data_IF_228883466267
#
_entry.id   IF_228883466267
#
_cell.length_a   1.000
_cell.length_b   1.000
_cell.length_c   1.000
_cell.angle_alpha   90.00
_cell.angle_beta   90.00
_cell.angle_gamma   90.00
#
_symmetry.space_group_name_H-M   'P 1'
#
loop_
_entity.id
_entity.type
_entity.pdbx_description
1 polymer ?
#
# COMPACT_ATOMS: atom_id res chain seq x y z
N UNK A 1 28.09 -13.18 0.21
CA UNK A 1 27.08 -13.05 -0.67
C UNK A 1 26.04 -13.84 0.33
N UNK A 2 24.79 -13.24 -0.40
CA UNK A 2 23.69 -13.10 0.49
C UNK A 2 22.44 -14.69 0.12
N UNK A 3 23.19 -15.13 -0.99
CA UNK A 3 22.41 -16.10 -1.63
C UNK A 3 21.23 -15.99 -1.70
N UNK A 4 20.20 -16.91 -1.37
CA UNK A 4 18.45 -16.91 -1.92
C UNK A 4 17.84 -15.61 -1.37
N UNK A 5 18.80 -14.88 -0.28
CA UNK A 5 18.02 -13.58 0.09
C UNK A 5 18.12 -12.22 -0.97
N UNK A 6 19.10 -12.79 -1.89
CA UNK A 6 19.35 -11.15 -2.84
C UNK A 6 18.31 -11.51 -3.57
N UNK A 7 17.50 -11.81 -4.13
CA UNK A 7 16.12 -11.84 -4.89
C UNK A 7 14.80 -10.86 -4.25
N UNK A 8 15.08 -11.58 -2.51
CA UNK A 8 13.72 -10.60 -1.56
C UNK A 8 14.50 -9.34 -1.36
N UNK A 9 15.60 -9.18 -1.13
CA UNK A 9 15.90 -7.94 -1.19
C UNK A 9 16.40 -7.04 -2.18
N UNK A 10 16.03 -7.23 -3.11
CA UNK A 10 15.88 -6.14 -4.55
C UNK A 10 14.67 -5.85 -4.63
N UNK A 11 13.55 -6.10 -3.83
CA UNK A 11 12.44 -5.38 -3.97
C UNK A 11 12.68 -4.17 -3.08
N UNK A 12 13.55 -4.33 -1.72
CA UNK A 12 13.75 -2.85 -1.05
C UNK A 12 14.57 -2.18 -1.89
N UNK A 13 15.87 -2.73 -2.72
CA UNK A 13 16.31 -1.89 -3.21
C UNK A 13 15.79 -0.83 -4.46
N UNK A 14 14.87 -1.87 -5.08
CA UNK A 14 14.08 -0.95 -6.02
C UNK A 14 13.35 -0.13 -5.54
N UNK A 15 12.62 0.16 -4.17
CA UNK A 15 12.04 1.04 -3.48
C UNK A 15 13.47 2.14 -3.62
N UNK A 16 13.87 1.80 -2.80
CA UNK A 16 15.24 2.83 -2.63
C UNK A 16 15.49 3.54 -4.18
N UNK A 17 15.22 2.69 -5.40
CA UNK A 17 15.77 3.63 -6.33
C UNK A 17 14.49 4.47 -6.98
N UNK A 18 13.47 3.93 -6.75
CA UNK A 18 12.02 4.55 -6.85
C UNK A 18 11.86 5.96 -6.10
N UNK A 19 12.64 6.33 -5.02
CA UNK A 19 12.76 7.15 -3.72
C UNK A 19 14.24 7.70 -3.77
N UNK A 20 14.91 7.56 -4.75
CA UNK A 20 16.46 8.05 -4.58
C UNK A 20 16.38 9.44 -4.34
N UNK A 21 15.89 10.14 -4.72
CA UNK A 21 15.84 11.68 -4.70
C UNK A 21 16.03 12.13 -3.28
N UNK A 22 14.95 11.79 -2.58
CA UNK A 22 14.08 12.28 -1.45
C UNK A 22 14.98 11.61 -0.50
N UNK A 23 15.47 10.08 -0.64
CA UNK A 23 16.50 9.77 0.62
C UNK A 23 18.01 10.07 0.70
N UNK A 24 18.69 10.20 -0.82
CA UNK A 24 20.01 10.81 -1.17
C UNK A 24 19.70 12.23 -0.50
N UNK A 25 19.00 12.97 -0.18
CA UNK A 25 18.61 14.28 0.26
C UNK A 25 19.01 14.28 1.62
N UNK A 26 18.44 13.25 2.64
CA UNK A 26 18.92 12.68 3.43
C UNK A 26 20.09 12.60 4.36
N UNK A 27 21.19 13.51 4.54
CA UNK A 27 22.03 13.63 5.42
C UNK A 27 22.40 12.06 5.96
N UNK A 28 21.67 12.28 7.60
CA UNK A 28 21.63 11.50 8.12
C UNK A 28 21.55 9.86 7.76
N UNK A 29 22.48 8.83 7.97
CA UNK A 29 22.08 7.71 7.46
C UNK A 29 20.86 7.05 8.37
N UNK A 30 20.60 7.12 9.89
CA UNK A 30 19.79 6.48 10.22
C UNK A 30 18.47 6.91 9.82
N UNK A 31 18.34 8.09 9.69
CA UNK A 31 16.95 8.61 9.62
C UNK A 31 16.92 8.27 7.87
N UNK A 32 17.76 8.18 6.72
CA UNK A 32 17.37 7.84 6.18
C UNK A 32 17.25 6.27 5.87
N UNK A 33 17.60 5.31 6.57
CA UNK A 33 17.50 4.18 6.89
C UNK A 33 15.62 4.35 7.57
N UNK A 34 15.31 5.16 8.56
CA UNK A 34 14.15 4.99 8.91
C UNK A 34 13.11 5.10 7.85
N UNK A 35 13.61 6.50 7.03
CA UNK A 35 12.70 7.02 5.98
C UNK A 35 12.64 5.46 4.95
N UNK A 36 13.76 5.16 4.45
CA UNK A 36 13.47 3.89 3.77
C UNK A 36 12.24 2.80 4.19
N UNK A 37 11.96 2.72 5.47
CA UNK A 37 11.19 1.46 5.88
C UNK A 37 10.00 2.15 5.81
N UNK A 38 9.61 3.16 6.22
CA UNK A 38 8.44 3.44 5.80
C UNK A 38 7.69 3.87 4.32
N UNK A 39 8.80 4.02 3.23
CA UNK A 39 8.65 4.13 2.19
C UNK A 39 8.21 2.81 1.53
N UNK A 40 8.64 1.73 2.20
CA UNK A 40 8.98 0.67 2.40
C UNK A 40 7.61 -0.24 2.44
N UNK A 41 6.94 0.14 3.63
CA UNK A 41 5.74 -0.20 4.37
C UNK A 41 4.77 0.33 3.20
N UNK A 42 5.11 1.95 2.86
CA UNK A 42 3.86 2.98 2.00
C UNK A 42 3.77 2.13 0.79
N UNK A 43 5.01 1.69 -0.11
CA UNK A 43 5.18 0.80 -1.52
C UNK A 43 3.84 -0.91 -0.99
N UNK A 44 4.61 -1.24 0.20
CA UNK A 44 3.73 -2.83 0.25
C UNK A 44 2.06 -2.28 0.46
N UNK A 45 1.69 -1.47 1.21
CA UNK A 45 0.51 -1.07 1.27
C UNK A 45 -0.55 -0.42 -0.06
N UNK A 46 0.49 -0.01 -1.22
CA UNK A 46 0.02 0.59 -2.39
C UNK A 46 -0.55 -1.12 -3.08
N UNK A 47 0.97 -1.66 -2.84
CA UNK A 47 1.07 -3.43 -3.82
C UNK A 47 -0.43 -4.30 -3.21
N UNK A 48 -0.97 -4.29 -2.19
CA UNK A 48 -2.16 -4.78 -1.49
C UNK A 48 -3.34 -4.14 -1.84
N UNK A 49 -3.62 -2.81 -2.25
CA UNK A 49 -4.48 -2.13 -2.56
C UNK A 49 -4.61 -2.09 -4.34
N UNK A 50 -3.67 -2.77 -4.77
CA UNK A 50 -3.39 -2.89 -6.55
C UNK A 50 -4.37 -4.56 -6.54
N UNK A 51 -4.32 -5.40 -5.14
CA UNK A 51 -5.36 -6.73 -5.44
C UNK A 51 -7.04 -6.78 -5.74
N UNK A 52 -7.14 -7.16 -6.89
CA UNK A 52 -8.39 -7.36 -6.93
C UNK A 52 -9.58 -7.95 -5.81
N UNK A 53 -9.36 -8.78 -4.99
CA UNK A 53 -10.05 -8.78 -3.91
C UNK A 53 -10.19 -7.47 -2.62
N UNK A 54 -8.97 -6.73 -2.65
CA UNK A 54 -9.01 -5.32 -1.76
C UNK A 54 -10.05 -4.71 -2.89
N UNK A 55 -10.04 -4.40 -4.14
CA UNK A 55 -10.64 -3.28 -5.13
C UNK A 55 -12.10 -3.88 -5.01
N UNK A 56 -12.27 -4.90 -5.29
CA UNK A 56 -13.68 -5.81 -5.47
C UNK A 56 -14.41 -5.60 -4.27
N UNK A 57 -14.21 -6.24 -3.23
CA UNK A 57 -14.62 -6.14 -1.84
C UNK A 57 -14.61 -4.52 -1.02
N UNK A 58 -13.53 -3.90 -1.46
CA UNK A 58 -14.03 -2.16 -1.45
C UNK A 58 -14.73 -1.43 -1.57
N UNK A 59 -15.30 -1.76 -3.03
CA UNK A 59 -16.11 -1.48 -3.91
C UNK A 59 -17.49 -1.30 -3.16
N UNK A 60 -18.03 -2.82 -3.02
CA UNK A 60 -19.27 -3.57 -2.35
C UNK A 60 -19.56 -2.90 -1.14
N UNK A 61 -18.74 -3.31 0.14
CA UNK A 61 -18.37 -3.13 1.63
C UNK A 61 -18.13 -1.85 2.05
N UNK A 62 -17.22 -1.33 1.33
CA UNK A 62 -16.62 -0.09 1.62
C UNK A 62 -15.03 -0.83 2.59
N UNK A 63 -14.81 -1.52 2.74
CA UNK A 63 -13.81 -2.64 3.37
C UNK A 63 -13.09 -3.69 2.60
N UNK A 64 -12.02 -4.12 3.08
CA UNK A 64 -11.07 -3.79 3.69
C UNK A 64 -10.25 -2.56 3.66
N UNK A 65 -10.11 -1.31 4.70
CA UNK A 65 -9.17 -0.34 4.33
C UNK A 65 -7.71 -0.54 5.14
N UNK A 66 -6.76 -0.38 3.98
CA UNK A 66 -5.23 -0.63 4.29
C UNK A 66 -4.66 0.12 4.50
N UNK A 67 -4.28 -0.23 6.25
CA UNK A 67 -3.02 1.08 7.21
C UNK A 67 -1.19 0.88 6.78
N UNK A 68 -0.76 1.30 7.08
CA UNK A 68 0.55 1.50 6.84
C UNK A 68 1.39 1.84 8.53
N UNK A 69 1.38 1.28 9.09
CA UNK A 69 2.33 1.36 10.12
C UNK A 69 3.93 0.63 10.43
N UNK A 70 4.46 2.04 10.82
CA UNK A 70 5.68 1.66 11.73
C UNK A 70 5.71 1.77 12.88
N UNK A 71 6.33 0.26 13.47
CA UNK A 71 6.77 0.08 14.80
C UNK A 71 8.47 0.54 15.39
N UNK A 72 8.36 1.53 16.18
CA UNK A 72 10.00 1.77 16.97
C UNK A 72 10.31 0.95 18.41
N UNK A 73 11.17 -0.12 17.83
CA UNK A 73 11.56 -1.00 18.91
C UNK A 73 12.52 0.37 19.92
N UNK A 74 13.23 1.12 19.59
CA UNK A 74 13.67 2.32 20.68
C UNK A 74 13.04 2.63 21.76
N UNK A 75 11.89 3.35 21.19
CA UNK A 75 10.97 4.13 21.86
C UNK A 75 9.35 3.66 21.93
N UNK A 76 9.53 2.36 21.75
CA UNK A 76 7.75 1.37 21.78
C UNK A 76 6.63 2.17 20.86
N UNK A 77 6.59 3.20 20.52
CA UNK A 77 5.86 3.96 19.88
C UNK A 77 5.30 3.68 17.91
N UNK A 78 4.10 3.21 18.13
CA UNK A 78 3.98 3.12 16.59
C UNK A 78 3.39 4.70 16.03
N UNK A 79 4.34 4.60 14.70
CA UNK A 79 3.75 5.74 13.97
C UNK A 79 2.87 5.15 12.86
N UNK A 80 2.03 6.02 12.55
CA UNK A 80 0.73 6.05 11.61
C UNK A 80 1.30 6.65 10.30
N UNK A 81 1.49 6.33 9.53
CA UNK A 81 1.75 6.66 8.03
C UNK A 81 1.09 7.46 7.74
N UNK A 82 -0.47 7.55 7.96
CA UNK A 82 -1.42 8.20 7.40
C UNK A 82 -1.72 8.25 6.36
N UNK A 83 -1.95 7.04 5.70
CA UNK A 83 -2.29 6.63 4.11
C UNK A 83 -3.23 7.00 3.89
N UNK A 84 -3.59 7.78 2.26
CA UNK A 84 -4.79 8.29 2.12
C UNK A 84 -5.45 7.15 0.78
N UNK A 85 -5.60 6.29 1.86
CA UNK A 85 -6.51 5.01 1.25
C UNK A 85 -7.32 5.16 -0.06
N UNK A 86 -8.13 6.33 0.47
CA UNK A 86 -9.22 6.35 -0.84
C UNK A 86 -8.51 7.03 -2.36
N UNK A 87 -7.63 8.47 -1.88
CA UNK A 87 -6.80 8.98 -2.98
C UNK A 87 -6.20 7.66 -3.59
N UNK A 88 -5.77 7.02 -2.76
CA UNK A 88 -4.87 5.86 -3.27
C UNK A 88 -5.35 4.77 -4.24
N UNK A 89 -6.24 4.44 -4.09
CA UNK A 89 -7.19 3.74 -4.36
C UNK A 89 -8.08 4.04 -5.78
N UNK A 90 -7.86 5.67 -6.02
CA UNK A 90 -8.43 6.20 -7.13
C UNK A 90 -7.68 6.13 -8.16
N UNK A 91 -6.44 6.55 -7.41
CA UNK A 91 -4.83 6.51 -8.70
C UNK A 91 -5.07 5.56 -9.36
N UNK A 92 -4.74 4.38 -8.46
CA UNK A 92 -4.83 3.08 -9.13
C UNK A 92 -6.02 2.54 -10.06
N UNK A 93 -7.14 2.76 -9.79
CA UNK A 93 -8.08 2.42 -10.59
C UNK A 93 -7.95 3.77 -12.13
N UNK A 94 -7.79 5.19 -11.90
CA UNK A 94 -7.44 5.37 -13.36
C UNK A 94 -6.70 4.16 -14.33
N UNK A 95 -5.84 3.60 -14.17
CA UNK A 95 -4.65 2.39 -14.47
C UNK A 95 -5.51 1.08 -15.14
N UNK A 96 -5.39 0.58 -13.60
CA UNK A 96 -5.44 -0.75 -13.56
C UNK A 96 -6.99 -0.84 -12.52
N UNK A 97 -8.34 -0.54 -12.78
CA UNK A 97 -9.90 -0.72 -12.59
C UNK A 97 -10.16 -2.46 -12.46
N UNK A 98 -10.34 -3.28 -11.60
CA UNK A 98 -10.94 -4.10 -11.42
C UNK A 98 -12.13 -4.59 -11.14
N UNK A 99 -12.74 -3.41 -10.97
CA UNK A 99 -14.02 -3.27 -10.11
C UNK A 99 -15.20 -4.01 -11.54
N UNK A 100 -15.04 -3.99 -12.52
CA UNK A 100 -16.44 -4.05 -13.70
C UNK A 100 -16.26 -5.94 -13.49
N UNK A 101 -15.82 -6.54 -12.62
CA UNK A 101 -16.43 -7.98 -12.66
C UNK A 101 -18.26 -8.02 -12.48
N UNK A 102 -18.41 -9.27 -13.38
CA UNK A 102 -19.84 -9.68 -12.92
C UNK A 102 -19.76 -9.78 -11.54
N UNK A 103 -19.05 -10.46 -10.56
CA UNK A 103 -19.08 -10.40 -9.33
C UNK A 103 -19.91 -9.14 -8.84
N UNK A 104 -18.89 -8.40 -8.91
CA UNK A 104 -18.94 -6.73 -8.02
C UNK A 104 -20.33 -6.19 -8.53
N UNK A 105 -20.69 -6.56 -10.04
CA UNK A 105 -21.65 -5.53 -10.18
C UNK A 105 -23.37 -6.12 -10.03
N UNK A 106 -23.02 -8.23 -9.53
CA UNK A 106 -24.31 -8.34 -8.98
C UNK A 106 -24.56 -7.81 -7.69
N UNK A 107 -23.06 -7.56 -6.93
CA UNK A 107 -23.18 -7.57 -5.86
C UNK A 107 -23.70 -6.06 -5.02
N UNK A 108 -22.76 -5.28 -5.98
CA UNK A 108 -24.11 -3.77 -5.69
C UNK A 108 -25.56 -3.29 -5.94
N UNK A 109 -25.89 -3.84 -6.95
CA UNK A 109 -27.44 -3.93 -7.68
C UNK A 109 -27.93 -5.03 -6.64
N UNK A 110 -27.77 -6.10 -5.63
CA UNK A 110 -28.39 -6.96 -4.64
C UNK A 110 -28.14 -5.53 -3.40
N UNK A 111 -27.34 -5.01 -3.33
CA UNK A 111 -27.09 -4.06 -1.93
C UNK A 111 -27.99 -3.13 -1.86
N UNK A 112 -28.41 -2.25 -3.13
CA UNK A 112 -28.84 -1.29 -3.80
C UNK A 112 -30.59 -1.70 -3.27
N UNK A 113 -30.39 -2.78 -3.92
CA UNK A 113 -32.08 -3.38 -3.68
C UNK A 113 -32.90 -3.31 -2.06
N UNK A 114 -31.70 -3.98 -1.49
CA UNK A 114 -31.92 -4.28 0.12
C UNK A 114 -31.93 -2.96 0.54
N UNK A 115 -31.59 -1.36 0.39
CA UNK A 115 -31.53 -0.62 0.96
C UNK A 115 -32.43 0.76 0.56
N UNK A 116 -33.68 0.22 -0.62
CA UNK A 116 -34.56 0.83 -0.97
C UNK A 116 -36.12 0.43 -0.27
#
# INVERSE_FOLDING_TARGET
DLGLLNPWLRNIRDIYRLHRIELDAIANEKERNNRLVELNVQEQCINVIKLACVQERYIVDEYPIVHGWVFDISTGKLKDLNLDFKNILKDIQEIYNLTDSEWVMSRKHNKNIKNA
#
